data_IF_384808898623
#
_entry.id   IF_384808898623
#
_cell.length_a   1.000
_cell.length_b   1.000
_cell.length_c   1.000
_cell.angle_alpha   90.00
_cell.angle_beta   90.00
_cell.angle_gamma   90.00
#
_symmetry.space_group_name_H-M   'P 1'
#
loop_
_entity.id
_entity.type
_entity.pdbx_description
1 polymer ?
#
# COMPACT_ATOMS: atom_id res chain seq x y z
N UNK A 1 3.24 2.11 1.01
CA UNK A 1 4.34 1.99 0.98
C UNK A 1 4.13 2.57 2.74
N UNK A 2 4.62 2.44 3.47
CA UNK A 2 4.60 3.13 4.78
C UNK A 2 5.71 3.84 4.67
N UNK A 3 6.01 5.23 5.54
CA UNK A 3 6.42 6.69 5.37
C UNK A 3 7.54 6.00 6.40
N UNK A 4 7.49 5.34 7.55
CA UNK A 4 8.82 5.09 8.08
C UNK A 4 9.60 4.42 7.31
N UNK A 5 9.67 3.56 6.38
CA UNK A 5 10.25 2.73 5.82
C UNK A 5 11.09 4.00 4.52
N UNK A 6 9.95 4.57 4.06
CA UNK A 6 10.75 5.85 3.07
C UNK A 6 11.68 6.70 3.82
N UNK A 7 11.53 7.27 4.89
CA UNK A 7 11.98 7.52 6.16
C UNK A 7 13.79 7.21 6.09
N UNK A 8 13.70 6.03 6.41
CA UNK A 8 14.95 5.09 6.63
C UNK A 8 15.63 4.98 5.01
N UNK A 9 15.33 4.54 3.98
CA UNK A 9 15.38 4.71 2.53
C UNK A 9 16.00 6.24 2.36
N UNK A 10 15.33 6.91 2.69
CA UNK A 10 16.14 8.28 2.26
C UNK A 10 16.99 8.88 3.32
N UNK A 11 17.47 8.27 4.24
CA UNK A 11 18.46 8.43 5.36
C UNK A 11 19.68 8.11 4.62
N UNK A 12 19.66 6.91 3.82
CA UNK A 12 21.11 6.59 3.45
C UNK A 12 21.54 7.50 2.00
N UNK A 13 20.97 8.44 1.57
CA UNK A 13 21.17 9.78 0.80
C UNK A 13 21.46 10.70 0.83
N UNK A 14 21.76 11.04 2.61
CA UNK A 14 21.99 12.22 3.01
C UNK A 14 23.67 12.24 3.55
N UNK A 15 24.31 13.18 2.74
CA UNK A 15 25.54 13.74 2.85
C UNK A 15 25.82 14.12 4.36
N UNK A 16 27.26 14.05 4.68
CA UNK A 16 27.51 15.20 5.64
C UNK A 16 27.34 16.83 6.10
N UNK A 17 26.58 17.54 5.04
CA UNK A 17 26.08 18.32 5.56
C UNK A 17 24.57 18.18 6.07
N UNK A 18 24.33 16.76 6.08
CA UNK A 18 22.28 16.61 6.35
C UNK A 18 21.81 16.69 4.82
N UNK A 19 22.20 17.13 4.08
CA UNK A 19 21.68 17.38 2.73
C UNK A 19 21.25 15.90 1.90
N UNK A 20 19.95 15.99 1.75
CA UNK A 20 19.83 14.70 1.01
C UNK A 20 20.20 14.90 -0.82
N UNK A 21 20.96 13.67 -1.05
CA UNK A 21 21.57 14.40 -2.74
C UNK A 21 21.61 12.56 -3.34
N UNK A 22 21.27 12.67 -4.65
CA UNK A 22 21.31 11.52 -5.55
C UNK A 22 20.28 10.75 -5.31
N UNK A 23 19.18 11.36 -4.98
CA UNK A 23 17.95 10.11 -4.41
C UNK A 23 17.70 9.11 -6.14
N UNK A 24 17.30 7.81 -6.08
CA UNK A 24 17.74 7.19 -7.19
C UNK A 24 16.01 7.13 -7.78
N UNK A 25 15.60 7.05 -9.00
CA UNK A 25 14.54 7.46 -9.71
C UNK A 25 13.40 6.35 -9.20
N UNK A 26 13.87 4.86 -8.55
CA UNK A 26 12.53 4.46 -7.83
C UNK A 26 12.52 4.72 -6.72
N UNK A 27 13.30 5.40 -5.94
CA UNK A 27 13.00 5.97 -4.29
C UNK A 27 12.15 7.04 -5.12
N UNK A 28 12.75 7.83 -5.48
CA UNK A 28 11.61 9.42 -6.23
C UNK A 28 10.04 9.23 -6.49
N UNK A 29 10.19 7.58 -7.48
CA UNK A 29 8.50 7.25 -8.16
C UNK A 29 7.88 6.57 -6.52
N UNK A 30 8.44 5.58 -5.80
CA UNK A 30 8.46 5.66 -4.21
C UNK A 30 6.86 6.84 -3.48
N UNK A 31 8.05 7.84 -3.22
CA UNK A 31 8.09 8.81 -2.51
C UNK A 31 7.36 9.39 -3.46
N UNK A 32 6.72 9.98 -4.72
CA UNK A 32 5.50 10.52 -5.21
C UNK A 32 4.20 10.04 -4.96
N UNK A 33 4.44 7.98 -5.31
CA UNK A 33 3.31 7.01 -4.60
C UNK A 33 2.53 7.52 -3.35
N UNK A 34 3.91 7.83 -2.58
CA UNK A 34 3.24 7.92 -1.25
C UNK A 34 2.80 9.14 -1.19
N UNK A 35 3.11 10.25 -1.57
CA UNK A 35 2.56 11.71 -1.95
C UNK A 35 1.12 11.85 -2.22
N UNK A 36 0.88 11.09 -3.25
CA UNK A 36 -0.46 11.08 -4.01
C UNK A 36 -1.57 10.50 -3.25
N UNK A 37 -0.85 9.61 -2.53
CA UNK A 37 -2.06 8.82 -1.93
C UNK A 37 -2.26 9.30 -0.31
N UNK A 38 -1.12 10.35 -0.04
CA UNK A 38 -1.25 11.17 1.30
C UNK A 38 -2.42 11.72 1.41
N UNK A 39 -3.44 12.05 2.36
CA UNK A 39 -5.06 12.44 2.63
C UNK A 39 -4.43 13.39 3.90
N UNK A 40 -3.75 13.51 4.51
CA UNK A 40 -3.30 14.48 5.52
C UNK A 40 -2.63 15.90 4.81
N UNK A 41 -2.28 16.91 5.75
CA UNK A 41 -1.53 18.35 5.67
C UNK A 41 -0.32 18.09 4.76
N UNK A 42 0.01 18.77 4.10
CA UNK A 42 1.65 18.72 3.18
C UNK A 42 2.75 18.82 4.56
N UNK A 43 2.50 19.20 5.67
CA UNK A 43 3.31 19.78 6.11
C UNK A 43 4.57 18.48 7.22
N UNK A 44 2.83 17.80 7.53
CA UNK A 44 2.74 16.09 8.21
C UNK A 44 3.57 15.42 7.18
N UNK A 45 3.38 15.56 6.60
CA UNK A 45 4.06 14.50 5.08
C UNK A 45 5.64 14.64 5.21
N UNK A 46 5.93 15.83 5.10
CA UNK A 46 7.38 16.35 5.42
C UNK A 46 7.66 15.80 6.18
N UNK A 47 7.66 16.55 7.57
CA UNK A 47 7.97 15.85 9.19
C UNK A 47 8.13 14.58 9.34
N UNK A 48 7.38 13.59 8.38
CA UNK A 48 7.19 11.79 8.79
C UNK A 48 8.49 11.45 7.97
N UNK A 49 8.79 12.13 6.71
CA UNK A 49 9.93 11.68 5.93
C UNK A 49 10.93 12.33 6.13
N UNK A 50 10.92 13.30 7.11
CA UNK A 50 12.06 13.80 7.72
C UNK A 50 13.08 15.05 6.82
N UNK A 51 12.12 15.71 5.76
CA UNK A 51 12.56 16.49 4.43
C UNK A 51 12.20 18.23 4.47
N UNK A 52 12.92 18.75 4.15
CA UNK A 52 12.34 19.90 4.15
C UNK A 52 11.56 20.09 2.95
N UNK A 53 11.04 21.17 3.30
CA UNK A 53 9.42 21.43 1.87
C UNK A 53 10.42 21.84 0.63
N UNK A 54 11.04 22.33 0.52
CA UNK A 54 11.75 22.79 -0.91
C UNK A 54 12.63 21.78 -1.04
N UNK A 55 13.42 20.50 -0.33
CA UNK A 55 13.97 19.30 -0.71
C UNK A 55 12.82 18.35 -1.16
N UNK A 56 11.76 18.54 -0.67
CA UNK A 56 10.43 17.51 -1.08
C UNK A 56 9.69 18.36 -2.57
N UNK A 57 9.35 19.56 -2.45
CA UNK A 57 9.04 19.84 -3.79
C UNK A 57 9.77 19.41 -4.94
N UNK A 58 11.43 19.94 -4.81
CA UNK A 58 12.53 19.23 -5.85
C UNK A 58 12.28 17.86 -5.96
N UNK A 59 12.47 16.93 -4.83
CA UNK A 59 12.28 15.49 -5.19
C UNK A 59 10.72 14.94 -6.12
N UNK A 60 9.83 15.64 -5.78
CA UNK A 60 8.19 15.37 -6.18
C UNK A 60 8.38 15.59 -7.47
N UNK A 61 8.86 16.89 -7.66
CA UNK A 61 8.72 17.32 -9.10
C UNK A 61 9.85 16.62 -10.13
N UNK A 62 10.58 16.22 -9.88
CA UNK A 62 11.81 15.08 -10.62
C UNK A 62 11.25 13.92 -10.55
N UNK A 63 10.34 13.11 -9.73
CA UNK A 63 9.33 12.06 -9.79
C UNK A 63 8.57 12.04 -10.99
N UNK A 64 7.41 13.18 -10.98
CA UNK A 64 6.45 13.75 -12.11
C UNK A 64 7.13 13.95 -13.42
N UNK A 65 8.19 13.96 -13.59
CA UNK A 65 8.65 14.48 -14.91
C UNK A 65 9.17 13.00 -15.07
N UNK A 66 10.14 11.98 -14.60
CA UNK A 66 10.19 10.75 -14.64
C UNK A 66 8.91 9.70 -14.93
N UNK A 67 7.50 9.77 -14.01
CA UNK A 67 6.75 9.57 -14.31
C UNK A 67 5.75 10.00 -15.70
N UNK A 68 6.00 10.90 -16.49
CA UNK A 68 5.68 11.47 -17.55
C UNK A 68 6.32 11.10 -18.47
N UNK A 69 8.07 10.58 -18.16
CA UNK A 69 8.79 9.84 -19.30
C UNK A 69 8.08 8.54 -19.41
N UNK A 70 7.54 7.95 -18.60
CA UNK A 70 6.96 6.42 -18.90
C UNK A 70 7.85 5.31 -17.54
N UNK A 71 9.03 6.11 -16.49
CA UNK A 71 9.66 5.33 -15.75
C UNK A 71 8.55 4.82 -14.51
N UNK A 72 8.18 3.60 -14.45
CA UNK A 72 7.24 2.97 -13.62
C UNK A 72 8.27 2.01 -12.55
N UNK A 73 7.63 1.56 -11.83
CA UNK A 73 8.20 0.86 -10.41
C UNK A 73 8.23 -0.35 -10.81
N UNK A 74 9.11 -1.22 -11.02
CA UNK A 74 8.90 -2.70 -10.84
C UNK A 74 8.13 -3.22 -10.34
N UNK A 75 7.31 -4.06 -11.11
CA UNK A 75 6.16 -4.74 -10.36
C UNK A 75 6.93 -5.91 -9.14
N UNK A 76 6.64 -5.81 -8.01
CA UNK A 76 7.21 -7.01 -7.52
C UNK A 76 5.70 -7.45 -6.60
N UNK A 77 5.60 -9.07 -7.10
CA UNK A 77 4.55 -10.26 -7.21
C UNK A 77 5.19 -10.38 -5.38
N UNK A 78 3.84 -9.92 -4.69
CA UNK A 78 4.36 -10.69 -3.06
C UNK A 78 2.67 -11.74 -3.27
N UNK A 79 3.93 -12.79 -3.50
CA UNK A 79 2.71 -14.21 -3.05
C UNK A 79 2.39 -14.18 -1.67
N UNK A 80 1.05 -14.17 -1.65
CA UNK A 80 0.19 -14.33 -0.77
C UNK A 80 -0.14 -15.69 -0.42
N UNK A 81 0.18 -16.15 0.64
CA UNK A 81 -0.16 -17.88 0.92
C UNK A 81 -1.55 -17.67 1.58
N UNK A 82 -2.14 -18.74 0.36
CA UNK A 82 -3.60 -18.86 0.62
C UNK A 82 -4.70 -18.22 -0.29
N UNK A 83 -4.22 -17.70 -1.34
CA UNK A 83 -4.92 -17.47 -2.50
C UNK A 83 -4.46 -18.57 -3.58
N UNK A 84 -4.76 -19.71 -4.25
CA UNK A 84 -5.15 -20.14 -4.80
C UNK A 84 -5.54 -20.38 -6.24
N UNK A 85 -4.71 -19.59 -7.11
CA UNK A 85 -5.25 -19.44 -8.89
C UNK A 85 -6.37 -20.76 -9.03
N UNK A 86 -7.41 -20.62 -8.61
CA UNK A 86 -8.63 -21.28 -9.09
C UNK A 86 -8.85 -21.09 -10.45
N UNK A 87 -7.94 -22.33 -11.47
CA UNK A 87 -8.28 -22.25 -12.83
C UNK A 87 -9.09 -23.23 -13.05
N UNK A 88 -8.87 -24.21 -11.56
CA UNK A 88 -10.09 -25.39 -10.82
C UNK A 88 -10.74 -25.04 -9.59
N UNK A 89 -11.79 -24.58 -9.81
CA UNK A 89 -12.48 -24.26 -8.19
C UNK A 89 -12.74 -26.07 -7.83
N UNK A 90 -11.85 -26.57 -6.53
CA UNK A 90 -12.37 -27.83 -5.97
C UNK A 90 -13.62 -27.28 -5.45
N UNK A 91 -14.91 -28.12 -6.15
CA UNK A 91 -15.89 -28.53 -5.08
C UNK A 91 -15.86 -27.91 -3.63
N UNK A 92 -16.84 -26.63 -3.30
CA UNK A 92 -16.71 -25.62 -1.93
C UNK A 92 -17.43 -26.72 -1.54
N UNK A 93 -16.65 -27.10 0.12
CA UNK A 93 -17.66 -28.14 1.13
C UNK A 93 -17.85 -26.75 1.86
N UNK A 94 -19.27 -25.95 1.82
CA UNK A 94 -19.55 -25.34 3.12
C UNK A 94 -20.39 -26.22 4.05
N UNK A 95 -19.39 -26.45 5.05
CA UNK A 95 -20.69 -27.40 6.40
C UNK A 95 -21.42 -26.53 7.04
N UNK A 96 -21.07 -25.00 6.53
CA UNK A 96 -22.06 -24.25 7.77
C UNK A 96 -22.97 -23.36 7.04
N UNK A 97 -24.57 -23.58 6.87
CA UNK A 97 -25.68 -22.99 6.36
C UNK A 97 -26.65 -22.38 7.09
N UNK A 98 -27.15 -21.19 6.75
CA UNK A 98 -28.09 -20.56 7.60
C UNK A 98 -29.49 -20.03 6.38
N UNK A 99 -30.34 -20.53 6.96
CA UNK A 99 -31.68 -20.12 6.12
C UNK A 99 -32.44 -19.05 6.59
N UNK A 100 -32.51 -18.15 5.99
CA UNK A 100 -33.00 -16.90 6.63
C UNK A 100 -34.17 -16.56 5.15
N UNK A 101 -35.58 -16.99 5.73
CA UNK A 101 -36.69 -16.93 4.81
C UNK A 101 -36.61 -18.32 3.47
N UNK A 102 -36.62 -17.57 2.35
CA UNK A 102 -35.80 -18.23 1.21
C UNK A 102 -34.64 -18.23 0.46
N UNK A 103 -33.70 -17.51 1.70
CA UNK A 103 -32.63 -17.33 1.23
C UNK A 103 -31.53 -18.32 2.17
N UNK A 104 -30.50 -19.10 1.43
CA UNK A 104 -29.72 -19.68 2.29
C UNK A 104 -28.33 -19.29 1.78
N UNK A 105 -27.60 -18.77 2.93
CA UNK A 105 -26.69 -17.94 3.35
C UNK A 105 -25.41 -19.25 3.85
N UNK A 106 -24.54 -19.60 3.00
CA UNK A 106 -23.51 -20.56 3.31
C UNK A 106 -21.77 -20.05 3.87
N UNK A 107 -21.23 -20.13 4.54
CA UNK A 107 -20.35 -19.42 5.84
C UNK A 107 -19.02 -20.53 5.74
N UNK A 108 -18.21 -20.45 4.76
CA UNK A 108 -16.87 -21.24 5.17
C UNK A 108 -16.10 -21.81 6.19
N UNK A 109 -16.23 -20.60 7.14
CA UNK A 109 -15.67 -20.54 8.57
C UNK A 109 -16.34 -20.69 9.38
N UNK A 110 -16.36 -20.75 10.98
CA UNK A 110 -17.60 -20.18 11.86
C UNK A 110 -17.10 -18.62 12.69
N UNK A 111 -16.21 -18.06 12.04
CA UNK A 111 -15.92 -16.87 12.70
C UNK A 111 -16.93 -16.11 11.44
N UNK A 112 -16.61 -16.39 10.14
CA UNK A 112 -17.16 -15.09 9.07
C UNK A 112 -19.06 -15.78 9.98
N UNK A 113 -19.83 -16.68 10.23
CA UNK A 113 -21.03 -16.68 10.82
C UNK A 113 -21.08 -15.60 11.40
N UNK A 114 -20.02 -15.56 12.89
CA UNK A 114 -20.42 -14.82 14.04
C UNK A 114 -20.13 -13.66 13.95
N UNK A 115 -19.22 -12.79 13.00
CA UNK A 115 -19.27 -11.38 12.43
C UNK A 115 -20.55 -10.97 12.40
N UNK A 116 -20.90 -11.93 11.09
CA UNK A 116 -22.70 -11.78 10.67
C UNK A 116 -23.43 -11.84 11.60
N UNK A 117 -23.80 -12.73 12.49
CA UNK A 117 -24.32 -12.70 13.38
C UNK A 117 -24.22 -11.17 14.42
N UNK A 118 -22.80 -10.87 14.81
CA UNK A 118 -22.93 -9.75 15.70
C UNK A 118 -23.41 -8.26 14.61
N UNK A 119 -23.53 -8.84 13.47
CA UNK A 119 -23.92 -7.21 12.40
C UNK A 119 -25.40 -7.48 12.73
N UNK A 120 -25.97 -8.14 12.87
CA UNK A 120 -27.48 -8.50 12.51
C UNK A 120 -28.25 -8.10 13.64
N UNK A 121 -27.44 -8.55 15.25
CA UNK A 121 -28.17 -8.41 16.25
C UNK A 121 -27.71 -6.90 16.85
#
# INVERSE_FOLDING_TARGET
MDLEVLKKKLSTYRGEGGRIRGVGDDLLLEILTAWEQWTGPAKHFYKAIGCSQKGMASMIGKAKKLKREGHSLPFEEVQIEGITDTSNPSPIICDIEVQDKNKIIRFRKVDLLVEYLKKVA
#
